data_IF_545572925422
#
_entry.id   IF_545572925422
#
_cell.length_a   1.000
_cell.length_b   1.000
_cell.length_c   1.000
_cell.angle_alpha   90.00
_cell.angle_beta   90.00
_cell.angle_gamma   90.00
#
_symmetry.space_group_name_H-M   'P 1'
#
loop_
_entity.id
_entity.type
_entity.pdbx_description
1 polymer ?
#
# COMPACT_ATOMS: atom_id res chain seq x y z
N UNK A 1 7.28 2.06 8.02
CA UNK A 1 6.45 2.93 6.90
C UNK A 1 5.47 1.75 5.81
N UNK A 2 4.44 2.34 5.65
CA UNK A 2 3.63 1.54 4.61
C UNK A 2 2.67 2.29 3.62
N UNK A 3 3.28 2.24 2.10
CA UNK A 3 3.06 2.80 1.31
C UNK A 3 2.09 2.09 0.49
N UNK A 4 0.97 2.80 0.11
CA UNK A 4 -0.12 1.55 -0.09
C UNK A 4 0.09 1.74 -1.80
N UNK A 5 -0.44 1.17 -2.35
CA UNK A 5 -1.00 0.50 -3.49
C UNK A 5 -1.81 1.20 -4.52
N UNK A 6 -1.85 1.17 -5.72
CA UNK A 6 -3.18 1.77 -6.37
C UNK A 6 -2.73 1.51 -8.37
N UNK A 7 -3.02 2.45 -9.20
CA UNK A 7 -2.06 2.61 -10.29
C UNK A 7 -0.75 3.17 -10.09
N UNK A 8 -0.07 3.05 -11.24
CA UNK A 8 1.33 3.30 -11.18
C UNK A 8 1.84 4.75 -11.28
N UNK A 9 0.79 5.60 -11.62
CA UNK A 9 0.78 7.31 -10.92
C UNK A 9 0.40 7.35 -10.29
N UNK A 10 -0.81 7.31 -8.95
CA UNK A 10 -0.38 6.96 -7.46
C UNK A 10 0.27 6.06 -6.52
N UNK A 11 0.83 5.13 -7.07
CA UNK A 11 2.00 4.59 -6.31
C UNK A 11 3.32 4.82 -6.22
N UNK A 12 4.06 6.02 -7.54
CA UNK A 12 4.98 6.68 -7.41
C UNK A 12 4.75 7.91 -6.58
N UNK A 13 3.44 8.54 -6.69
CA UNK A 13 2.96 9.97 -5.90
C UNK A 13 3.27 9.37 -4.34
N UNK A 14 2.87 8.35 -4.08
CA UNK A 14 2.49 7.92 -2.58
C UNK A 14 4.06 7.55 -2.28
N UNK A 15 4.94 7.16 -2.84
CA UNK A 15 6.58 6.70 -2.50
C UNK A 15 7.44 7.82 -2.55
N UNK A 16 7.25 8.86 -3.45
CA UNK A 16 8.11 10.07 -3.25
C UNK A 16 7.35 11.10 -2.19
N UNK A 17 6.06 10.71 -1.92
CA UNK A 17 5.65 11.28 -0.38
C UNK A 17 6.29 10.76 0.71
N UNK A 18 6.31 9.95 0.65
CA UNK A 18 7.23 8.59 2.07
C UNK A 18 8.39 9.32 2.22
N UNK A 19 9.56 9.59 0.72
CA UNK A 19 10.89 10.04 0.55
C UNK A 19 10.84 11.23 1.08
N UNK A 20 9.45 12.09 0.97
CA UNK A 20 9.57 13.34 1.45
C UNK A 20 9.15 13.87 3.06
N UNK A 21 8.43 12.85 3.34
CA UNK A 21 8.19 12.88 4.99
C UNK A 21 9.86 12.32 5.39
N UNK A 22 10.50 11.51 5.37
CA UNK A 22 11.93 10.97 5.92
C UNK A 22 13.19 11.75 5.72
N UNK A 23 12.67 12.42 4.53
CA UNK A 23 13.52 13.67 4.51
C UNK A 23 13.06 15.11 5.62
N UNK A 24 11.83 15.29 5.60
CA UNK A 24 11.77 16.11 6.77
C UNK A 24 11.48 15.65 8.42
N UNK A 25 12.39 14.67 8.48
CA UNK A 25 12.70 13.94 9.89
C UNK A 25 11.35 13.22 10.42
N UNK A 26 10.98 12.38 9.71
CA UNK A 26 10.18 11.39 10.18
C UNK A 26 11.11 10.00 10.18
N UNK A 27 10.93 9.59 11.61
CA UNK A 27 11.97 8.72 11.34
C UNK A 27 11.36 6.98 11.18
N UNK A 28 11.82 6.05 10.71
CA UNK A 28 11.54 4.86 10.27
C UNK A 28 12.56 3.24 10.62
N UNK A 29 11.62 2.28 10.86
CA UNK A 29 13.12 0.89 10.98
C UNK A 29 12.96 0.45 9.72
N UNK A 30 11.50 0.73 8.60
CA UNK A 30 11.82 0.05 7.63
C UNK A 30 10.75 0.73 6.32
N UNK A 31 10.60 0.56 5.46
CA UNK A 31 9.81 0.93 4.60
C UNK A 31 9.17 -0.32 3.87
N UNK A 32 7.75 -0.18 3.22
CA UNK A 32 7.45 -1.62 2.56
C UNK A 32 6.05 -1.02 1.53
N UNK A 33 6.74 -0.95 0.18
CA UNK A 33 5.50 -0.46 -0.89
C UNK A 33 4.35 -1.58 -0.98
N UNK A 34 3.28 -1.76 -1.37
CA UNK A 34 2.28 -2.96 -1.14
C UNK A 34 1.46 -2.55 -2.48
N UNK A 35 1.56 -3.79 -3.17
CA UNK A 35 0.77 -3.77 -4.48
C UNK A 35 0.46 -4.99 -4.70
N UNK A 36 -0.76 -5.64 -5.75
CA UNK A 36 -1.12 -6.86 -5.74
C UNK A 36 -0.87 -7.37 -7.43
N UNK A 37 -1.16 -8.87 -7.73
CA UNK A 37 -0.34 -8.92 -8.96
C UNK A 37 -1.70 -8.50 -10.42
N UNK A 38 -2.34 -7.47 -9.84
CA UNK A 38 -3.61 -7.19 -10.99
C UNK A 38 -2.94 -6.55 -11.44
N UNK A 39 -2.94 -7.23 -12.89
CA UNK A 39 -2.35 -6.35 -14.31
C UNK A 39 -2.92 -4.81 -14.42
N UNK A 40 -1.73 -3.95 -14.54
CA UNK A 40 -1.71 -2.57 -14.79
C UNK A 40 -2.22 -1.90 -15.99
N UNK A 41 -3.29 -1.54 -16.86
CA UNK A 41 -3.36 -1.42 -18.05
C UNK A 41 -2.42 0.47 -18.78
N UNK A 42 -1.32 -0.65 -18.58
CA UNK A 42 -0.21 -0.04 -19.49
C UNK A 42 -0.21 -0.14 -20.64
N UNK A 43 -0.16 0.61 -21.79
CA UNK A 43 0.43 0.84 -22.83
C UNK A 43 1.63 1.67 -23.18
N UNK A 44 2.51 0.59 -23.18
CA UNK A 44 3.53 1.43 -23.63
C UNK A 44 3.80 1.61 -25.32
N UNK A 45 3.68 2.66 -25.53
CA UNK A 45 4.37 3.03 -26.81
C UNK A 45 5.03 2.95 -27.11
N UNK A 46 6.55 3.01 -26.10
CA UNK A 46 7.70 2.52 -26.71
C UNK A 46 8.13 1.42 -26.46
N UNK A 47 7.21 0.60 -26.83
CA UNK A 47 7.68 -0.75 -26.76
C UNK A 47 7.36 -1.85 -27.61
N UNK A 48 6.31 -0.94 -28.20
CA UNK A 48 5.70 -1.65 -29.46
C UNK A 48 4.35 -2.79 -29.12
N UNK A 49 4.54 -3.29 -28.18
CA UNK A 49 3.75 -4.35 -27.39
C UNK A 49 3.48 -4.05 -26.26
N UNK A 50 2.48 -4.53 -25.45
CA UNK A 50 1.67 -4.63 -24.25
C UNK A 50 2.61 -5.57 -23.21
N UNK A 51 3.40 -4.47 -22.16
CA UNK A 51 4.26 -5.06 -20.98
C UNK A 51 2.76 -5.57 -20.08
N UNK A 52 2.95 -6.99 -19.75
CA UNK A 52 2.11 -7.19 -18.39
C UNK A 52 2.66 -6.87 -17.13
N UNK A 53 2.57 -5.64 -16.66
CA UNK A 53 2.94 -4.95 -15.56
C UNK A 53 1.81 -5.20 -14.98
N UNK A 54 2.26 -5.38 -13.05
CA UNK A 54 1.13 -5.47 -11.62
C UNK A 54 1.53 -4.33 -11.49
N UNK A 55 0.53 -4.30 -10.59
CA UNK A 55 0.24 -3.55 -9.63
C UNK A 55 1.53 -3.32 -8.60
N UNK A 56 1.74 -4.44 -8.17
CA UNK A 56 3.45 -4.86 -7.37
C UNK A 56 4.57 -4.33 -8.54
N UNK A 57 4.72 -4.77 -9.46
CA UNK A 57 5.77 -4.15 -9.96
C UNK A 57 5.75 -2.65 -10.70
N UNK A 58 4.39 -1.87 -10.48
CA UNK A 58 4.49 -0.69 -10.73
C UNK A 58 4.95 0.49 -9.54
N UNK A 59 4.73 -0.67 -8.63
CA UNK A 59 5.07 -0.19 -6.45
C UNK A 59 6.88 -0.23 -7.02
N UNK A 60 7.20 -1.51 -7.35
CA UNK A 60 8.66 -2.19 -7.41
C UNK A 60 9.50 -0.41 -8.05
N UNK A 61 8.96 -0.35 -8.99
CA UNK A 61 9.33 0.94 -10.08
C UNK A 61 9.49 2.14 -8.73
N UNK A 62 8.09 2.38 -8.39
CA UNK A 62 8.25 3.63 -7.61
C UNK A 62 9.02 3.75 -6.37
N UNK A 63 9.19 2.38 -5.69
CA UNK A 63 10.14 2.07 -4.67
C UNK A 63 11.51 2.58 -4.87
N UNK A 64 12.10 2.03 -6.15
CA UNK A 64 13.40 2.00 -6.41
C UNK A 64 13.68 3.37 -6.67
N UNK A 65 12.84 4.43 -7.30
CA UNK A 65 12.90 5.54 -7.67
C UNK A 65 12.89 6.57 -6.19
N UNK A 66 12.31 6.60 -5.70
CA UNK A 66 11.61 7.50 -4.07
C UNK A 66 13.23 6.94 -3.53
N UNK A 67 13.69 5.99 -2.95
CA UNK A 67 14.53 5.43 -2.07
C UNK A 67 15.86 5.03 -2.48
N UNK A 68 16.79 5.67 -3.61
CA UNK A 68 18.02 5.01 -3.92
C UNK A 68 19.27 5.88 -2.47
N UNK A 69 20.09 5.43 -3.19
CA UNK A 69 20.65 4.08 -3.58
C UNK A 69 20.04 3.20 -2.89
N UNK A 70 19.61 1.58 -3.81
CA UNK A 70 19.44 0.55 -3.12
C UNK A 70 20.09 -0.55 -3.52
N UNK A 71 20.10 -1.17 -1.96
CA UNK A 71 21.58 -2.14 -2.10
C UNK A 71 21.17 -3.82 -2.63
N UNK A 72 21.93 -4.60 -2.65
CA UNK A 72 21.43 -6.36 -3.61
C UNK A 72 20.26 -6.72 -2.70
N UNK A 73 19.26 -7.45 -4.17
CA UNK A 73 18.24 -7.69 -3.55
C UNK A 73 18.14 -9.16 -3.05
N UNK A 74 17.37 -9.43 -2.41
CA UNK A 74 16.55 -10.70 -1.77
C UNK A 74 15.55 -10.46 -2.21
N UNK A 75 14.76 -11.52 -2.79
CA UNK A 75 13.51 -12.05 -3.87
C UNK A 75 12.81 -13.49 -3.09
N UNK A 76 12.08 -13.32 -2.47
CA UNK A 76 11.06 -14.64 -2.13
C UNK A 76 9.91 -14.33 -3.20
N UNK A 77 9.39 -15.76 -3.20
CA UNK A 77 8.71 -15.92 -4.26
C UNK A 77 7.57 -17.20 -3.94
N UNK A 78 6.17 -17.38 -4.74
CA UNK A 78 5.53 -18.44 -4.20
C UNK A 78 3.71 -18.77 -4.60
N UNK A 79 3.63 -19.43 -4.21
CA UNK A 79 1.94 -19.69 -4.74
C UNK A 79 1.54 -20.28 -3.26
N UNK A 80 0.03 -19.45 -3.01
CA UNK A 80 -0.73 -20.08 -2.15
C UNK A 80 -1.45 -21.32 -2.07
N UNK A 81 -1.88 -21.91 -1.50
CA UNK A 81 -2.68 -22.82 -1.74
C UNK A 81 -3.79 -23.18 -2.23
N UNK A 82 -4.51 -21.75 -2.89
CA UNK A 82 -5.42 -20.94 -3.62
C UNK A 82 -5.31 -20.76 -5.18
N UNK A 83 -4.33 -22.25 -5.39
CA UNK A 83 -3.63 -21.46 -6.75
C UNK A 83 -2.82 -20.08 -6.99
N UNK A 84 -2.60 -18.89 -6.11
CA UNK A 84 -2.31 -17.50 -6.28
C UNK A 84 -0.81 -17.27 -6.09
N UNK A 85 -0.59 -16.49 -7.13
CA UNK A 85 0.64 -16.18 -6.95
C UNK A 85 1.10 -14.71 -5.89
N UNK A 86 2.54 -15.37 -5.42
CA UNK A 86 2.98 -13.82 -4.45
C UNK A 86 4.57 -13.71 -4.86
N UNK A 87 5.08 -12.31 -4.37
CA UNK A 87 6.24 -11.96 -4.14
C UNK A 87 6.90 -10.98 -3.12
N UNK A 88 7.94 -10.82 -2.48
CA UNK A 88 8.23 -9.86 -2.02
C UNK A 88 9.75 -9.78 -2.54
N UNK A 89 10.09 -8.66 -2.61
CA UNK A 89 11.70 -8.05 -2.85
C UNK A 89 11.89 -7.61 -2.11
N UNK A 90 12.94 -7.32 -1.34
CA UNK A 90 13.51 -6.67 -0.35
C UNK A 90 15.13 -6.32 -0.81
N UNK A 91 15.27 -4.94 -0.38
CA UNK A 91 16.18 -3.97 -0.95
C UNK A 91 17.00 -3.42 0.79
N UNK A 92 18.32 -3.23 0.96
CA UNK A 92 19.15 -2.91 2.01
C UNK A 92 19.32 -1.65 1.77
N UNK A 93 18.88 -0.26 2.76
CA UNK A 93 18.95 1.27 2.07
C UNK A 93 19.34 2.04 2.97
N UNK A 94 19.89 3.33 3.36
CA UNK A 94 19.89 3.89 4.52
C UNK A 94 18.63 4.23 5.03
N UNK A 95 17.81 4.40 5.06
CA UNK A 95 16.58 4.13 6.00
C UNK A 95 16.00 3.08 6.22
N UNK A 96 17.04 1.89 6.54
CA UNK A 96 16.32 0.38 6.74
C UNK A 96 16.36 -0.70 5.46
N UNK A 97 15.30 -1.62 5.48
CA UNK A 97 15.06 -2.01 4.43
C UNK A 97 13.95 -2.13 3.67
N UNK A 98 13.87 -1.52 2.17
CA UNK A 98 12.95 -1.21 1.18
C UNK A 98 12.62 -2.82 0.70
N UNK A 99 10.86 -2.95 1.40
CA UNK A 99 10.74 -4.19 0.41
C UNK A 99 9.06 -3.95 0.02
N UNK A 100 9.20 -4.39 -1.04
CA UNK A 100 7.69 -4.32 -1.79
C UNK A 100 6.75 -5.85 -2.58
N UNK A 101 5.98 -6.11 -1.90
CA UNK A 101 4.73 -7.20 -2.16
C UNK A 101 3.88 -7.25 -3.25
N UNK A 102 4.49 -7.90 -3.65
CA UNK A 102 2.96 -8.34 -4.90
C UNK A 102 1.88 -9.22 -3.89
N UNK A 103 0.73 -8.92 -3.78
CA UNK A 103 0.04 -9.96 -2.76
C UNK A 103 -1.05 -10.65 -3.61
N UNK A 104 -1.35 -12.06 -3.21
CA UNK A 104 -2.37 -12.67 -3.53
C UNK A 104 -3.47 -12.32 -2.49
N UNK A 105 -4.69 -12.37 -3.48
CA UNK A 105 -6.15 -12.53 -2.81
C UNK A 105 -6.55 -13.72 -1.38
N UNK A 106 -7.08 -13.20 -0.34
CA UNK A 106 -6.90 -13.93 0.99
C UNK A 106 -8.61 -14.71 0.65
N UNK A 107 -9.21 -14.11 -0.37
CA UNK A 107 -10.46 -15.03 -0.69
C UNK A 107 -10.26 -15.37 -2.06
N UNK A 108 -10.64 -16.80 -2.38
CA UNK A 108 -11.07 -17.30 -3.74
C UNK A 108 -12.02 -16.67 -4.72
N UNK A 109 -11.65 -16.39 -6.13
CA UNK A 109 -12.90 -15.84 -6.98
C UNK A 109 -12.97 -13.88 -7.10
N UNK A 110 -11.92 -13.64 -6.08
CA UNK A 110 -11.87 -12.30 -5.96
C UNK A 110 -10.28 -11.62 -6.42
N UNK A 111 -10.36 -10.25 -6.69
CA UNK A 111 -8.89 -9.48 -6.72
C UNK A 111 -8.45 -9.46 -5.13
N UNK A 112 -7.29 -9.60 -5.36
CA UNK A 112 -6.81 -8.74 -3.94
C UNK A 112 -6.98 -7.39 -4.12
N UNK A 113 -7.80 -6.74 -2.50
CA UNK A 113 -7.74 -5.52 -2.01
C UNK A 113 -6.65 -4.93 -1.46
N UNK A 114 -6.84 -3.65 -0.64
CA UNK A 114 -5.69 -3.16 -0.24
C UNK A 114 -5.59 -3.96 1.47
N UNK A 115 -6.83 -4.55 1.75
CA UNK A 115 -6.30 -5.08 2.98
C UNK A 115 -5.88 -6.34 2.78
N UNK A 116 -5.85 -7.26 2.03
CA UNK A 116 -4.50 -7.82 1.62
C UNK A 116 -3.93 -7.87 0.93
N UNK A 117 -3.60 -6.53 0.42
CA UNK A 117 -1.87 -6.38 0.54
C UNK A 117 -1.28 -6.05 1.92
N UNK A 118 -2.24 -5.33 2.66
CA UNK A 118 -1.73 -5.36 4.35
C UNK A 118 -1.26 -6.68 5.17
N UNK A 119 -1.86 -7.56 4.74
CA UNK A 119 -2.15 -8.98 5.67
C UNK A 119 -0.57 -9.56 5.10
N UNK A 120 -0.75 -9.46 3.13
CA UNK A 120 0.34 -10.18 2.76
C UNK A 120 1.77 -9.42 3.55
N UNK A 121 1.79 -8.48 3.59
CA UNK A 121 3.20 -7.31 4.22
C UNK A 121 2.97 -8.05 5.59
N UNK A 122 2.73 -8.03 6.57
CA UNK A 122 2.62 -8.64 8.05
C UNK A 122 2.98 -10.16 7.76
N UNK A 123 2.49 -11.30 7.09
CA UNK A 123 3.11 -12.28 6.89
C UNK A 123 3.82 -12.77 6.44
N UNK A 124 4.60 -11.92 5.19
CA UNK A 124 5.16 -12.26 4.43
C UNK A 124 6.74 -11.66 4.97
N UNK A 125 6.68 -10.05 5.08
CA UNK A 125 7.53 -9.10 5.27
C UNK A 125 7.99 -9.47 7.00
N UNK A 126 7.19 -8.77 7.42
CA UNK A 126 7.24 -8.33 8.93
C UNK A 126 5.74 -8.61 9.47
N UNK A 127 5.79 -9.42 10.61
CA UNK A 127 4.71 -9.17 11.81
C UNK A 127 4.70 -7.90 12.66
N UNK A 128 4.15 -6.87 12.93
CA UNK A 128 4.15 -6.38 13.85
C UNK A 128 3.53 -6.62 15.12
N UNK A 129 4.38 -6.10 16.07
CA UNK A 129 4.23 -6.03 17.39
C UNK A 129 3.47 -4.81 18.15
N UNK A 130 2.99 -5.26 19.36
CA UNK A 130 2.34 -4.32 20.75
C UNK A 130 2.97 -2.76 20.45
N UNK A 131 4.28 -2.98 20.02
CA UNK A 131 4.99 -1.62 20.71
C UNK A 131 5.27 -0.85 18.94
N UNK A 132 4.64 -1.58 17.99
CA UNK A 132 5.67 -0.52 16.90
C UNK A 132 4.12 0.26 16.39
N UNK A 133 4.35 0.99 15.23
CA UNK A 133 3.39 1.97 15.03
C UNK A 133 3.94 1.99 13.61
N UNK A 134 2.23 1.91 12.74
CA UNK A 134 2.58 1.69 11.44
C UNK A 134 2.14 3.23 10.73
N UNK A 135 3.35 3.54 10.22
CA UNK A 135 2.81 4.95 9.23
C UNK A 135 2.06 4.67 7.92
N UNK A 136 0.90 4.67 7.44
CA UNK A 136 0.59 4.39 6.28
C UNK A 136 0.48 5.69 5.24
N UNK A 137 0.68 5.53 3.99
CA UNK A 137 0.88 6.53 3.05
C UNK A 137 0.12 6.08 1.88
N UNK A 138 -0.49 7.15 2.00
CA UNK A 138 -1.78 7.29 1.15
C UNK A 138 -1.85 8.78 0.24
N UNK A 139 -2.94 8.07 -0.61
CA UNK A 139 -4.07 9.78 -0.97
C UNK A 139 -5.23 10.43 0.56
N UNK A 140 -4.91 11.62 0.33
CA UNK A 140 -5.62 12.63 1.57
C UNK A 140 -6.76 12.43 0.94
N UNK A 141 -8.03 12.25 0.20
CA UNK A 141 -8.64 11.62 0.03
C UNK A 141 -9.41 10.04 0.73
N UNK A 142 -8.35 9.31 0.56
CA UNK A 142 -8.27 8.00 0.97
C UNK A 142 -8.09 7.93 2.72
N UNK A 143 -7.81 8.68 3.30
CA UNK A 143 -6.97 8.36 4.84
C UNK A 143 -8.50 7.96 5.61
N UNK A 144 -9.49 8.61 5.41
CA UNK A 144 -10.07 8.27 6.16
C UNK A 144 -11.26 6.84 6.60
N UNK A 145 -11.04 6.37 5.12
CA UNK A 145 -11.19 5.08 4.97
C UNK A 145 -10.21 3.48 5.18
N UNK A 146 -9.21 4.36 4.61
CA UNK A 146 -7.65 3.11 4.86
C UNK A 146 -7.07 3.35 6.05
N UNK A 147 -7.43 4.47 7.07
CA UNK A 147 -7.60 4.66 8.41
C UNK A 147 -8.15 3.70 9.31
N UNK A 148 -9.10 3.40 8.99
CA UNK A 148 -10.05 2.52 9.60
C UNK A 148 -9.85 1.44 9.07
N UNK A 149 -9.95 0.63 7.76
CA UNK A 149 -9.64 -0.38 7.42
C UNK A 149 -8.13 -0.87 8.15
N UNK A 150 -7.11 0.36 7.93
CA UNK A 150 -5.69 -0.40 9.00
C UNK A 150 -5.85 -0.84 10.01
N UNK A 151 -6.85 0.25 10.65
CA UNK A 151 -7.24 -0.51 12.44
C UNK A 151 -7.79 -2.06 12.71
N UNK A 152 -8.72 -1.87 11.49
CA UNK A 152 -9.32 -3.07 11.80
C UNK A 152 -8.19 -4.30 11.55
N UNK A 153 -7.81 -4.37 10.32
CA UNK A 153 -6.61 -5.19 9.78
C UNK A 153 -5.23 -5.14 9.89
N UNK A 154 -4.92 -4.52 10.99
CA UNK A 154 -3.23 -4.54 11.16
C UNK A 154 -3.08 -3.72 13.38
N UNK A 155 -4.12 -2.83 12.99
CA UNK A 155 -4.08 -2.35 14.26
C UNK A 155 -4.26 -3.19 15.58
N UNK A 156 -6.22 -3.83 15.34
CA UNK A 156 -6.51 -4.62 16.05
C UNK A 156 -5.66 -5.76 16.28
N UNK A 157 -5.62 -6.68 15.32
CA UNK A 157 -5.17 -7.84 15.19
C UNK A 157 -4.33 -8.21 16.00
N UNK A 158 -2.92 -7.34 15.62
CA UNK A 158 -1.31 -7.22 16.44
C UNK A 158 -1.18 -6.36 17.35
N UNK A 159 -2.21 -5.54 17.69
CA UNK A 159 -2.32 -4.17 18.46
C UNK A 159 -1.06 -3.33 18.99
N UNK A 160 -0.84 -3.27 17.52
CA UNK A 160 0.35 -1.94 16.88
C UNK A 160 -0.35 -0.69 16.83
N UNK A 161 0.07 0.55 16.76
CA UNK A 161 -0.30 1.69 16.55
C UNK A 161 -0.25 1.59 15.14
N UNK A 162 -1.64 2.41 14.75
CA UNK A 162 -1.51 2.80 13.30
C UNK A 162 -1.91 4.31 13.22
N UNK A 163 -1.38 4.98 12.53
CA UNK A 163 -0.91 6.18 11.98
C UNK A 163 -1.41 6.35 10.52
N UNK A 164 -2.33 7.40 9.92
CA UNK A 164 -2.30 7.53 8.26
C UNK A 164 -1.99 8.97 7.91
N UNK A 165 -1.14 9.15 6.71
CA UNK A 165 -0.80 10.78 6.38
C UNK A 165 -1.22 10.19 4.82
N UNK A 166 -1.96 11.39 4.37
CA UNK A 166 -2.25 11.45 3.09
C UNK A 166 -1.45 12.59 2.26
N UNK A 167 -1.02 12.36 1.31
CA UNK A 167 -0.74 13.28 0.16
C UNK A 167 -1.10 14.17 -0.81
N UNK A 168 -1.38 15.39 -0.53
CA UNK A 168 -1.99 16.22 -1.33
C UNK A 168 -2.53 15.77 -2.90
N UNK A 169 -3.15 15.72 -3.65
CA UNK A 169 -3.36 15.49 -4.92
C UNK A 169 -2.79 16.81 -5.63
N UNK A 170 -3.28 18.37 -5.26
CA UNK A 170 -3.36 18.89 -6.08
C UNK A 170 -1.64 19.47 -6.18
N UNK A 171 -0.41 19.13 -5.25
CA UNK A 171 0.44 19.39 -5.54
C UNK A 171 1.12 18.45 -6.58
N UNK A 172 0.39 17.37 -7.09
CA UNK A 172 1.21 16.45 -7.68
C UNK A 172 0.71 16.68 -9.54
N UNK A 173 1.69 17.30 -9.88
CA UNK A 173 1.03 17.94 -11.69
C UNK A 173 1.15 16.26 -12.49
N UNK A 174 1.56 15.45 -12.36
CA UNK A 174 1.38 13.96 -13.00
C UNK A 174 0.47 13.56 -12.68
N UNK A 175 -1.22 14.02 -11.94
CA UNK A 175 -2.17 13.64 -11.97
C UNK A 175 -2.97 14.19 -12.29
N UNK A 176 -3.21 14.27 -13.92
CA UNK A 176 -3.86 15.50 -14.46
C UNK A 176 -5.07 15.12 -14.53
N UNK A 177 -5.86 15.90 -13.68
CA UNK A 177 -7.52 16.19 -13.29
C UNK A 177 -7.55 15.79 -11.91
N UNK A 178 -6.73 15.88 -10.72
CA UNK A 178 -7.18 15.57 -9.22
C UNK A 178 -8.00 14.36 -9.16
N UNK A 179 -8.74 14.22 -8.10
CA UNK A 179 -10.37 13.22 -8.06
C UNK A 179 -11.20 14.86 -8.68
N UNK A 180 -11.19 14.53 -10.11
CA UNK A 180 -12.00 15.45 -11.05
C UNK A 180 -13.66 15.54 -10.69
N UNK A 181 -14.15 14.31 -9.96
CA UNK A 181 -15.79 14.33 -9.71
C UNK A 181 -16.57 14.20 -8.55
N UNK A 182 -17.39 14.79 -8.39
CA UNK A 182 -18.05 14.69 -7.34
C UNK A 182 -18.55 13.88 -7.12
N UNK A 183 -18.88 12.95 -8.28
CA UNK A 183 -18.66 11.24 -7.81
C UNK A 183 -18.00 10.62 -6.52
N UNK A 184 -16.26 10.81 -7.37
CA UNK A 184 -15.75 10.15 -6.61
C UNK A 184 -15.33 10.30 -4.87
N UNK A 185 -15.58 11.84 -5.15
CA UNK A 185 -15.42 12.22 -3.74
C UNK A 185 -16.61 11.79 -2.99
N UNK A 186 -17.75 11.74 -3.08
CA UNK A 186 -19.11 11.07 -2.51
C UNK A 186 -18.73 9.45 -2.74
N UNK A 187 -17.92 8.55 -3.59
CA UNK A 187 -17.86 7.12 -3.49
C UNK A 187 -16.71 7.42 -2.01
N UNK A 188 -15.69 8.07 -1.81
CA UNK A 188 -14.48 7.97 -1.05
C UNK A 188 -15.25 8.11 0.53
N UNK A 189 -16.52 9.22 0.24
CA UNK A 189 -16.87 9.22 1.75
C UNK A 189 -18.28 7.87 1.71
N UNK A 190 -18.47 7.22 1.16
CA UNK A 190 -19.23 6.07 1.03
C UNK A 190 -18.89 5.19 1.84
N UNK A 191 -17.05 5.25 1.46
CA UNK A 191 -16.74 4.11 1.61
C UNK A 191 -15.84 4.33 3.06
N UNK A 192 -15.56 5.76 3.57
CA UNK A 192 -14.87 6.17 4.66
C UNK A 192 -15.96 5.73 5.89
N UNK A 193 -17.42 6.11 5.45
CA UNK A 193 -18.70 5.80 6.47
C UNK A 193 -18.97 4.48 6.62
N UNK A 194 -18.52 3.12 5.78
CA UNK A 194 -18.60 1.98 5.75
C UNK A 194 -17.54 1.18 6.47
N UNK A 195 -16.25 2.00 6.02
CA UNK A 195 -14.86 1.02 6.63
C UNK A 195 -15.18 1.73 8.34
N UNK A 196 -15.73 2.91 8.71
CA UNK A 196 -16.13 3.43 10.28
C UNK A 196 -17.06 1.94 10.81
N UNK A 197 -18.34 2.32 10.25
CA UNK A 197 -19.15 1.09 10.77
C UNK A 197 -18.57 -0.34 11.30
N UNK A 198 -17.60 -1.07 10.01
CA UNK A 198 -17.07 -2.25 10.02
C UNK A 198 -15.84 -2.32 10.88
N UNK A 199 -15.57 -1.19 11.29
CA UNK A 199 -14.44 -0.76 12.90
C UNK A 199 -14.99 -0.96 13.64
N UNK A 200 -16.22 -0.45 14.21
CA UNK A 200 -17.27 0.02 15.07
C UNK A 200 -17.83 -1.72 15.59
N UNK A 201 -18.29 -2.05 14.50
CA UNK A 201 -18.74 -3.48 14.85
C UNK A 201 -17.42 -4.75 15.49
N UNK A 202 -16.31 -4.30 14.96
CA UNK A 202 -15.31 -5.42 15.14
C UNK A 202 -14.65 -4.27 17.29
N UNK A 203 -15.08 -3.62 16.94
CA UNK A 203 -14.82 -3.11 18.11
C UNK A 203 -15.37 -3.94 19.52
N UNK A 204 -17.00 -3.84 19.17
CA UNK A 204 -18.33 -3.87 19.60
C UNK A 204 -17.91 -5.59 20.01
N UNK A 205 -17.41 -6.45 18.91
CA UNK A 205 -17.24 -8.04 18.89
C UNK A 205 -15.94 -8.16 19.89
N UNK A 206 -15.10 -7.16 20.34
CA UNK A 206 -13.92 -7.67 21.16
C UNK A 206 -14.57 -7.00 22.52
N UNK A 207 -15.50 -6.17 22.65
CA UNK A 207 -15.86 -6.03 24.19
C UNK A 207 -16.88 -6.93 24.74
N UNK A 208 -17.06 -7.76 23.90
CA UNK A 208 -18.36 -9.12 24.71
C UNK A 208 -17.62 -10.17 24.79
#
# INVERSE_FOLDING_TARGET
MLILGGGPITGRARSRFAADLLAGGVTTGAVAGLGSLRPLPVTSAALGAAVELTEGDGMLMAAQEAFPPLGDTTVRQGTTEAGHDWWVKTYPSEVGPVSVVAAPPTQPGRRANTADTMLAWADLVGRPTPQERILLVTTHLYVPFQHADAISTLGLPYRCGIDTVGFDTATFQAWPKGPAHVGEFLQELRSAIRSLRTLYDSLQRISS
#
